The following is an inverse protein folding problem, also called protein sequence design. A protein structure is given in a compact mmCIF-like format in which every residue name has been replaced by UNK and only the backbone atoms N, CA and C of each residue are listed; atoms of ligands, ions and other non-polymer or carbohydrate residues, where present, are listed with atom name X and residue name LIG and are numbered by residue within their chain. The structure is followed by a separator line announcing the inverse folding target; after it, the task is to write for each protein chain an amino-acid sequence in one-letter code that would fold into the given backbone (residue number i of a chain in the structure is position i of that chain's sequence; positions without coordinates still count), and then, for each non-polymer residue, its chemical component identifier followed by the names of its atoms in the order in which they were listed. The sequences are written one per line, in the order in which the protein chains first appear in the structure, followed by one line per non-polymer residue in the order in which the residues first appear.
data_IF_712063666336
#
_entry.id   IF_712063666336
#
_cell.length_a   1.000
_cell.length_b   1.000
_cell.length_c   1.000
_cell.angle_alpha   90.00
_cell.angle_beta   90.00
_cell.angle_gamma   90.00
#
_symmetry.space_group_name_H-M   'P 1'
#
loop_
_entity.id
_entity.type
_entity.pdbx_description
1 polymer ?
#
# COMPACT_ATOMS: atom_id res chain seq x y z
N UNK A 1 23.74 -4.50 -29.44
CA UNK A 1 23.26 -3.09 -28.64
C UNK A 1 21.85 -3.09 -28.27
N UNK A 2 21.66 -3.92 -27.23
CA UNK A 2 20.33 -3.89 -26.55
C UNK A 2 19.95 -2.85 -25.58
N UNK A 3 18.60 -2.58 -26.39
CA UNK A 3 17.57 -1.23 -25.57
C UNK A 3 17.02 -1.70 -25.30
N UNK A 4 16.43 -1.82 -24.21
CA UNK A 4 15.22 -2.00 -23.96
C UNK A 4 15.75 -1.76 -22.56
N UNK A 5 14.53 -0.16 -21.94
CA UNK A 5 14.26 -0.59 -20.50
C UNK A 5 13.09 -0.19 -20.35
N UNK A 6 12.38 -1.36 -19.41
CA UNK A 6 10.79 -1.23 -19.47
C UNK A 6 10.31 -0.12 -19.11
N UNK A 7 8.94 0.26 -19.93
CA UNK A 7 7.98 0.97 -19.31
C UNK A 7 7.52 1.08 -18.10
N UNK A 8 7.65 2.46 -17.97
CA UNK A 8 7.36 2.56 -16.45
C UNK A 8 6.35 3.58 -16.25
N UNK A 9 5.29 2.53 -16.50
CA UNK A 9 3.46 2.63 -16.82
C UNK A 9 3.08 2.07 -15.41
N UNK A 10 3.36 1.39 -14.77
CA UNK A 10 2.52 1.45 -13.57
C UNK A 10 2.69 1.45 -11.90
N UNK A 11 2.55 2.98 -12.05
CA UNK A 11 2.19 3.84 -10.43
C UNK A 11 1.87 5.25 -11.01
N UNK A 12 1.67 5.63 -12.04
CA UNK A 12 0.84 6.85 -12.14
C UNK A 12 -1.01 6.33 -11.98
N UNK A 13 -1.64 6.71 -11.36
CA UNK A 13 -2.74 7.29 -11.36
C UNK A 13 -3.62 6.34 -10.12
N UNK A 14 -4.54 6.68 -9.13
CA UNK A 14 -5.59 6.74 -9.46
C UNK A 14 -6.23 7.27 -7.52
N UNK A 15 -6.03 8.42 -7.30
CA UNK A 15 -6.44 8.99 -5.76
C UNK A 15 -7.40 10.13 -6.51
N UNK A 16 -8.16 10.09 -7.20
CA UNK A 16 -9.50 11.11 -7.47
C UNK A 16 -10.68 10.39 -7.39
N UNK A 17 -11.58 9.94 -6.44
CA UNK A 17 -12.65 8.95 -6.50
C UNK A 17 -13.49 9.87 -5.43
N UNK A 18 -13.88 11.72 -6.06
CA UNK A 18 -14.82 12.41 -5.67
C UNK A 18 -14.77 13.54 -6.72
N UNK A 19 -14.79 13.18 -8.14
CA UNK A 19 -15.79 14.16 -9.28
C UNK A 19 -16.11 13.05 -10.08
N UNK A 20 -17.38 12.95 -10.38
CA UNK A 20 -17.98 11.97 -11.60
C UNK A 20 -17.45 12.08 -13.07
N UNK A 21 -16.95 10.59 -13.31
CA UNK A 21 -17.03 10.91 -14.81
C UNK A 21 -17.77 9.05 -14.97
N UNK A 22 -18.59 9.09 -16.04
CA UNK A 22 -19.69 8.03 -16.71
C UNK A 22 -18.13 7.61 -17.47
N UNK A 23 -18.47 5.90 -17.31
CA UNK A 23 -18.40 5.19 -18.49
C UNK A 23 -18.96 5.07 -19.65
N UNK A 24 -17.87 5.07 -20.79
CA UNK A 24 -18.86 3.79 -21.88
C UNK A 24 -18.14 2.96 -21.44
N UNK A 25 -19.41 1.57 -21.81
CA UNK A 25 -19.02 0.30 -22.03
C UNK A 25 -18.68 -0.09 -23.68
N UNK A 26 -18.16 -1.40 -23.17
CA UNK A 26 -17.88 -2.29 -24.70
C UNK A 26 -16.75 -2.01 -25.24
N UNK A 27 -15.15 -3.33 -25.66
CA UNK A 27 -15.96 -4.21 -26.45
C UNK A 27 -14.68 -5.81 -26.48
N UNK A 28 -15.94 -6.87 -26.10
CA UNK A 28 -15.11 -7.79 -26.71
C UNK A 28 -13.67 -8.64 -26.48
N UNK A 29 -13.59 -10.01 -26.13
CA UNK A 29 -13.43 -11.44 -25.98
C UNK A 29 -12.90 -11.61 -27.30
N UNK A 30 -11.26 -12.20 -27.21
CA UNK A 30 -11.04 -13.26 -28.14
C UNK A 30 -9.90 -13.94 -27.46
N UNK A 31 -9.57 -14.99 -27.06
CA UNK A 31 -9.94 -16.28 -27.89
C UNK A 31 -9.05 -16.97 -28.70
N UNK A 32 -8.04 -17.28 -28.71
CA UNK A 32 -7.09 -18.29 -29.47
C UNK A 32 -6.53 -19.63 -28.79
N UNK A 33 -7.35 -20.27 -29.21
CA UNK A 33 -6.63 -22.01 -29.03
C UNK A 33 -5.31 -22.05 -29.62
N UNK A 34 -4.55 -23.16 -29.73
CA UNK A 34 -4.23 -23.76 -30.73
C UNK A 34 -2.29 -23.96 -30.29
N UNK A 35 -2.49 -25.59 -30.25
CA UNK A 35 -1.30 -26.25 -30.23
C UNK A 35 -0.59 -26.40 -31.47
N UNK A 36 1.28 -26.32 -31.31
CA UNK A 36 1.45 -27.14 -31.96
C UNK A 36 2.98 -27.60 -31.11
N UNK A 37 3.02 -28.85 -30.97
CA UNK A 37 4.04 -30.15 -30.61
C UNK A 37 4.70 -30.15 -32.18
N UNK A 38 6.03 -29.93 -31.78
CA UNK A 38 6.49 -29.96 -32.74
C UNK A 38 8.55 -30.37 -32.05
N UNK A 39 9.01 -31.82 -31.75
CA UNK A 39 9.90 -32.21 -31.45
C UNK A 39 11.34 -31.81 -32.12
N UNK A 40 11.91 -31.50 -31.17
CA UNK A 40 13.81 -31.85 -31.66
C UNK A 40 14.63 -32.47 -30.31
N UNK A 41 15.17 -34.20 -30.89
CA UNK A 41 15.66 -34.44 -30.06
C UNK A 41 17.21 -33.73 -30.96
N UNK A 42 18.38 -33.62 -29.92
CA UNK A 42 19.41 -34.18 -30.22
C UNK A 42 19.95 -35.03 -28.74
N UNK A 43 20.95 -35.59 -28.83
CA UNK A 43 21.46 -37.05 -27.57
C UNK A 43 22.81 -36.28 -27.56
N UNK A 44 23.49 -36.34 -26.38
CA UNK A 44 25.05 -36.75 -26.16
C UNK A 44 25.32 -35.57 -25.24
N UNK A 45 26.19 -35.18 -24.38
CA UNK A 45 27.57 -36.46 -23.71
C UNK A 45 27.91 -35.82 -22.37
N UNK A 46 27.55 -37.06 -21.18
CA UNK A 46 28.44 -37.13 -19.80
C UNK A 46 29.83 -36.51 -19.93
N UNK A 47 30.37 -35.94 -19.65
CA UNK A 47 31.71 -36.33 -18.76
C UNK A 47 31.93 -35.15 -17.50
N UNK A 48 31.96 -35.54 -16.32
CA UNK A 48 32.42 -34.88 -15.33
C UNK A 48 34.10 -34.90 -14.98
N UNK A 49 34.60 -33.67 -15.22
CA UNK A 49 35.23 -33.66 -14.15
C UNK A 49 35.53 -32.30 -13.55
N UNK A 50 35.16 -32.29 -12.15
CA UNK A 50 35.47 -31.11 -11.12
C UNK A 50 36.72 -30.53 -11.24
N UNK A 51 36.86 -29.42 -11.26
CA UNK A 51 38.02 -27.99 -10.79
C UNK A 51 37.38 -26.61 -10.40
N UNK A 52 36.83 -26.43 -9.25
CA UNK A 52 36.58 -25.63 -8.25
C UNK A 52 36.64 -23.84 -8.78
N UNK A 53 35.52 -23.03 -8.88
CA UNK A 53 35.75 -22.32 -9.23
C UNK A 53 35.05 -21.02 -8.83
N UNK A 54 34.35 -21.59 -7.40
CA UNK A 54 33.83 -20.57 -6.71
C UNK A 54 32.04 -19.61 -7.50
N UNK A 55 30.94 -21.07 -6.69
CA UNK A 55 30.12 -20.31 -6.48
C UNK A 55 29.87 -19.72 -5.39
N UNK A 56 30.53 -18.50 -5.24
CA UNK A 56 29.80 -17.50 -4.28
C UNK A 56 28.62 -17.52 -4.17
N UNK A 57 27.64 -18.10 -3.53
CA UNK A 57 26.36 -18.44 -2.98
C UNK A 57 26.69 -17.20 -2.00
N UNK A 58 25.90 -15.92 -2.64
CA UNK A 58 25.71 -14.84 -2.01
C UNK A 58 24.17 -15.29 -1.27
N UNK A 59 24.24 -15.74 -0.05
CA UNK A 59 23.32 -16.22 0.70
C UNK A 59 23.38 -14.29 1.11
N UNK A 60 22.55 -13.46 0.39
CA UNK A 60 21.47 -12.36 0.82
C UNK A 60 20.83 -13.10 2.43
N UNK A 61 21.47 -12.44 3.28
CA UNK A 61 20.19 -12.57 4.58
C UNK A 61 18.99 -12.06 3.66
N UNK A 62 18.15 -12.86 3.22
CA UNK A 62 16.84 -12.92 3.30
C UNK A 62 16.39 -12.06 4.36
N UNK A 63 15.93 -11.09 5.24
CA UNK A 63 15.71 -10.32 6.01
C UNK A 63 13.95 -10.50 5.49
N UNK A 64 13.50 -11.23 5.86
CA UNK A 64 12.03 -11.63 5.45
C UNK A 64 11.23 -10.50 5.18
N UNK A 65 10.18 -9.98 4.49
CA UNK A 65 9.58 -8.63 4.18
C UNK A 65 8.81 -8.83 5.55
N UNK A 66 8.10 -7.68 5.85
CA UNK A 66 7.40 -6.97 6.99
C UNK A 66 6.16 -7.97 6.63
N UNK A 67 5.79 -7.69 5.16
CA UNK A 67 4.40 -8.61 4.71
C UNK A 67 4.25 -10.26 5.01
N UNK A 68 5.65 -10.80 4.56
CA UNK A 68 5.77 -12.67 5.31
C UNK A 68 5.70 -12.71 6.32
N UNK A 69 6.44 -11.45 7.59
CA UNK A 69 5.88 -11.90 8.94
C UNK A 69 4.88 -11.43 9.77
N UNK A 70 3.92 -11.08 8.78
CA UNK A 70 2.59 -11.28 9.00
C UNK A 70 1.76 -12.21 8.75
N UNK A 71 2.49 -12.82 7.99
CA UNK A 71 1.54 -14.30 7.75
C UNK A 71 1.27 -13.80 6.04
N UNK A 72 1.62 -13.01 5.55
CA UNK A 72 1.67 -13.03 3.73
C UNK A 72 0.21 -12.16 3.03
N UNK A 73 -0.06 -12.50 2.69
CA UNK A 73 -1.00 -11.42 1.70
C UNK A 73 -2.70 -11.42 1.89
N UNK A 74 -3.24 -13.18 2.70
CA UNK A 74 -3.78 -13.30 3.10
C UNK A 74 -4.41 -12.92 4.30
N UNK A 75 -3.45 -13.24 5.00
CA UNK A 75 -3.51 -12.53 6.69
C UNK A 75 -3.67 -10.43 6.21
N UNK A 76 -3.01 -9.83 5.33
CA UNK A 76 -3.28 -8.85 5.23
C UNK A 76 -4.35 -8.55 4.85
N UNK A 77 -4.95 -9.15 3.96
CA UNK A 77 -6.03 -8.62 3.11
C UNK A 77 -7.05 -8.91 4.35
N UNK A 78 -7.18 -10.15 5.72
CA UNK A 78 -7.75 -10.07 7.11
C UNK A 78 -7.79 -9.13 7.44
N UNK A 79 -6.33 -8.71 7.85
CA UNK A 79 -6.29 -7.59 8.47
C UNK A 79 -6.94 -5.89 8.58
N UNK A 80 -7.31 -5.85 7.05
CA UNK A 80 -7.38 -4.61 6.28
C UNK A 80 -8.61 -4.46 6.45
N UNK A 81 -9.14 -6.01 5.86
CA UNK A 81 -10.73 -5.86 6.51
C UNK A 81 -11.29 -5.51 7.83
N UNK A 82 -11.04 -5.99 8.56
CA UNK A 82 -10.90 -5.79 10.20
C UNK A 82 -11.02 -4.53 10.76
N UNK A 83 -9.41 -3.71 10.17
CA UNK A 83 -9.58 -2.49 10.63
C UNK A 83 -10.55 -1.64 10.20
N UNK A 84 -10.85 -1.54 8.68
CA UNK A 84 -11.80 -0.68 8.07
C UNK A 84 -13.00 -0.47 9.17
N UNK A 85 -13.47 -2.22 9.30
CA UNK A 85 -14.75 -2.37 10.28
C UNK A 85 -14.42 -1.59 11.67
N UNK A 86 -14.04 -1.55 12.01
CA UNK A 86 -13.28 -0.45 13.39
C UNK A 86 -13.08 0.72 12.98
N UNK A 87 -12.42 1.37 12.23
CA UNK A 87 -11.97 2.57 11.61
C UNK A 87 -13.57 3.76 11.14
N UNK A 88 -14.24 2.88 10.02
CA UNK A 88 -15.66 3.36 9.77
C UNK A 88 -17.02 2.99 10.92
N UNK A 89 -16.95 2.48 11.94
CA UNK A 89 -17.71 2.82 13.14
C UNK A 89 -17.50 3.21 14.04
N UNK A 90 -16.20 3.57 14.03
CA UNK A 90 -15.32 5.03 15.32
C UNK A 90 -16.41 6.03 14.91
N UNK A 91 -17.38 6.52 16.22
CA UNK A 91 -17.75 7.90 16.14
C UNK A 91 -17.25 9.41 16.11
N UNK A 92 -15.73 9.00 16.37
CA UNK A 92 -15.13 10.67 15.46
C UNK A 92 -14.49 10.37 14.07
N UNK A 93 -14.41 9.45 13.74
CA UNK A 93 -14.01 9.14 12.57
C UNK A 93 -15.05 8.91 11.51
N UNK A 94 -16.26 8.56 11.75
CA UNK A 94 -17.44 7.89 10.86
C UNK A 94 -17.56 8.74 9.73
N UNK A 95 -17.75 10.46 10.38
CA UNK A 95 -18.21 11.68 9.31
C UNK A 95 -17.48 11.99 8.06
N UNK A 96 -16.04 11.53 8.14
CA UNK A 96 -15.30 11.80 6.77
C UNK A 96 -15.37 10.72 5.79
N UNK A 97 -16.07 9.64 6.44
CA UNK A 97 -16.64 8.32 5.53
C UNK A 97 -17.75 8.85 4.60
N UNK A 98 -18.63 9.80 5.44
CA UNK A 98 -19.81 9.98 4.51
C UNK A 98 -19.92 10.12 2.76
N UNK A 99 -20.66 9.27 2.18
CA UNK A 99 -20.74 9.40 1.21
C UNK A 99 -19.29 8.54 0.46
N UNK A 100 -18.36 8.11 0.58
CA UNK A 100 -17.19 7.22 0.30
C UNK A 100 -17.56 5.77 0.19
N UNK A 101 -17.21 5.35 -1.11
CA UNK A 101 -17.35 3.90 -1.28
C UNK A 101 -16.21 2.85 -0.62
N UNK A 102 -17.23 2.34 0.80
CA UNK A 102 -16.19 1.67 1.48
C UNK A 102 -15.66 0.25 1.41
N UNK A 103 -15.86 -0.26 0.60
CA UNK A 103 -15.73 -1.46 -0.41
C UNK A 103 -14.40 -1.29 -1.13
N UNK A 104 -14.56 -0.15 -2.22
CA UNK A 104 -13.50 0.54 -3.08
C UNK A 104 -12.36 1.29 -2.31
N UNK A 105 -12.63 1.69 -0.70
CA UNK A 105 -11.39 2.25 0.12
C UNK A 105 -10.63 1.15 0.57
N UNK A 106 -11.49 -0.30 0.96
CA UNK A 106 -10.54 -1.56 1.53
C UNK A 106 -9.36 -1.81 0.40
N UNK A 107 -10.24 -1.67 -0.62
CA UNK A 107 -9.21 -2.28 -1.58
C UNK A 107 -8.16 -1.67 -1.99
N UNK A 108 -8.12 -0.50 -2.06
CA UNK A 108 -6.84 0.83 -2.24
C UNK A 108 -6.21 0.53 -1.06
N UNK A 109 -6.34 0.32 0.22
CA UNK A 109 -5.72 0.45 1.19
C UNK A 109 -4.99 -1.15 1.11
N UNK A 110 -5.59 -2.10 1.36
CA UNK A 110 -5.07 -3.00 0.93
C UNK A 110 -3.88 -3.15 0.20
N UNK A 111 -3.33 -2.52 -0.95
CA UNK A 111 -2.58 -2.41 -1.92
C UNK A 111 -1.26 -1.29 -1.50
N UNK A 112 -1.79 0.18 -0.78
CA UNK A 112 -1.17 0.67 0.00
C UNK A 112 -0.43 0.02 1.01
N UNK A 113 -0.95 -1.08 1.52
CA UNK A 113 -0.26 -1.15 3.03
C UNK A 113 0.79 -2.56 2.54
N UNK A 114 0.25 -3.41 1.20
CA UNK A 114 1.22 -4.26 0.58
C UNK A 114 2.08 -4.05 0.19
N UNK A 115 2.37 -2.57 -0.54
CA UNK A 115 3.46 -2.18 -0.89
C UNK A 115 4.30 -1.26 0.40
N UNK A 116 3.97 -0.73 1.36
CA UNK A 116 4.02 -0.08 2.48
C UNK A 116 4.76 -1.44 3.19
N UNK A 117 4.84 -2.72 3.48
CA UNK A 117 5.11 -3.77 3.83
C UNK A 117 6.16 -4.62 3.28
N UNK A 118 6.40 -4.34 1.87
CA UNK A 118 7.13 -5.01 1.04
C UNK A 118 8.81 -3.61 0.54
N UNK A 119 7.99 -3.07 -0.19
CA UNK A 119 8.98 -1.91 -0.66
C UNK A 119 8.03 -1.18 -0.96
N UNK A 120 8.48 0.47 -0.70
CA UNK A 120 8.04 1.82 -1.02
C UNK A 120 9.05 2.21 -2.22
N UNK A 121 8.34 2.59 -3.87
CA UNK A 121 8.92 3.38 -4.36
C UNK A 121 9.78 3.80 -3.85
N UNK A 122 11.22 4.24 -4.58
CA UNK A 122 12.29 5.27 -4.38
C UNK A 122 11.86 6.70 -4.98
N UNK A 123 11.37 6.69 -5.55
CA UNK A 123 10.61 7.85 -5.92
C UNK A 123 9.50 8.99 -5.48
N UNK A 124 8.98 7.64 -4.85
CA UNK A 124 7.47 8.03 -4.25
C UNK A 124 7.52 8.96 -3.00
N UNK A 125 7.38 10.14 -2.97
CA UNK A 125 7.29 11.20 -1.59
C UNK A 125 5.67 10.71 -1.06
N UNK A 126 5.91 9.56 0.01
CA UNK A 126 4.66 9.24 0.80
C UNK A 126 4.31 10.87 1.66
N UNK A 127 4.87 11.52 1.81
CA UNK A 127 4.23 12.80 2.75
C UNK A 127 3.82 13.79 1.89
N UNK A 128 3.90 13.88 0.20
CA UNK A 128 2.93 14.76 -0.34
C UNK A 128 1.78 14.16 -0.88
N UNK A 129 1.48 12.31 -1.00
CA UNK A 129 0.79 11.74 -1.55
C UNK A 129 -0.34 11.87 -0.43
N UNK A 130 0.19 11.60 0.97
CA UNK A 130 -0.51 11.74 1.97
C UNK A 130 -1.24 12.91 2.17
N UNK A 131 -0.85 13.57 1.57
CA UNK A 131 -1.05 15.26 2.19
C UNK A 131 -2.33 15.76 0.91
N UNK A 132 -1.43 15.57 -0.09
CA UNK A 132 -2.38 15.57 -1.50
C UNK A 132 -3.96 14.53 -1.13
N UNK A 133 -3.74 13.82 -0.70
CA UNK A 133 -5.17 12.49 -0.43
C UNK A 133 -6.44 13.21 0.54
N UNK A 134 -5.56 13.40 1.52
CA UNK A 134 -6.35 14.57 2.55
C UNK A 134 -6.68 15.81 2.65
N UNK A 135 -5.83 16.48 1.53
CA UNK A 135 -5.65 18.03 1.10
C UNK A 135 -7.05 18.41 2.01
N UNK A 136 -8.71 17.94 1.10
CA UNK A 136 -9.72 18.74 1.12
C UNK A 136 -10.46 18.09 3.20
N UNK A 137 -9.67 17.36 3.36
CA UNK A 137 -10.41 16.87 4.90
C UNK A 137 -9.85 17.53 5.64
N UNK A 138 -7.84 17.83 5.51
CA UNK A 138 -7.43 18.36 6.22
C UNK A 138 -7.77 20.42 6.48
N UNK A 139 -8.26 20.66 5.26
CA UNK A 139 -8.03 22.06 4.46
C UNK A 139 -10.04 22.18 5.74
N UNK A 140 -10.88 21.58 5.12
CA UNK A 140 -12.36 22.21 5.10
C UNK A 140 -13.33 21.14 6.21
N UNK A 141 -12.57 20.21 6.90
CA UNK A 141 -13.57 18.84 7.67
C UNK A 141 -12.94 18.99 8.76
N UNK A 142 -11.81 19.50 9.39
CA UNK A 142 -11.29 19.72 10.59
C UNK A 142 -10.59 18.21 10.58
N UNK A 143 -10.04 17.78 9.83
CA UNK A 143 -9.30 16.20 9.71
C UNK A 143 -8.18 16.45 10.84
N UNK A 144 -6.95 15.97 11.86
CA UNK A 144 -5.88 16.55 12.34
C UNK A 144 -5.19 15.30 12.94
N UNK A 145 -4.47 15.67 14.06
CA UNK A 145 -3.30 14.83 14.14
C UNK A 145 -4.08 13.10 15.40
N UNK A 146 -5.33 14.49 15.70
CA UNK A 146 -5.64 13.39 17.07
C UNK A 146 -6.41 12.48 16.13
N UNK A 147 -7.49 12.60 15.10
CA UNK A 147 -8.47 11.77 14.22
C UNK A 147 -6.50 10.54 13.66
N UNK A 148 -5.59 11.04 13.18
CA UNK A 148 -5.06 10.30 12.69
C UNK A 148 -4.12 9.23 13.98
N UNK A 149 -4.12 9.42 15.32
CA UNK A 149 -3.98 8.62 16.14
C UNK A 149 -5.06 7.28 16.79
N UNK A 150 -6.29 8.08 16.41
CA UNK A 150 -7.35 6.89 16.28
C UNK A 150 -7.42 5.76 15.34
N UNK A 151 -7.00 6.13 13.93
CA UNK A 151 -6.84 5.23 12.96
C UNK A 151 -5.27 4.46 12.86
N UNK A 152 -4.69 4.53 13.51
CA UNK A 152 -3.36 3.68 14.02
C UNK A 152 -3.56 3.04 15.57
N UNK A 153 -4.21 3.47 16.36
CA UNK A 153 -5.30 2.88 17.51
C UNK A 153 -5.96 1.77 16.78
N UNK A 154 -6.60 2.12 15.93
CA UNK A 154 -7.22 0.75 15.42
C UNK A 154 -6.89 -0.10 14.69
N UNK A 155 -5.48 0.08 13.87
CA UNK A 155 -4.77 -1.05 13.44
C UNK A 155 -4.04 -1.68 14.10
N UNK A 156 -3.27 -1.18 15.64
CA UNK A 156 -2.82 -1.54 16.52
C UNK A 156 -3.59 -2.54 16.90
N UNK A 157 -4.61 -2.13 17.49
CA UNK A 157 -5.95 -2.99 18.28
C UNK A 157 -6.36 -4.41 17.03
N UNK A 158 -6.24 -3.93 16.13
CA UNK A 158 -6.28 -5.05 14.75
C UNK A 158 -5.50 -6.30 14.81
N UNK A 159 -3.86 -5.48 14.75
CA UNK A 159 -2.81 -6.64 14.66
C UNK A 159 -2.98 -7.53 15.98
N UNK A 160 -3.51 -7.15 17.38
CA UNK A 160 -3.40 -7.76 18.69
C UNK A 160 -4.41 -8.95 18.45
N UNK A 161 -5.24 -7.98 17.94
CA UNK A 161 -7.00 -9.35 17.96
C UNK A 161 -6.36 -9.99 17.21
N UNK A 162 -5.48 -10.22 15.94
CA UNK A 162 -4.97 -11.47 14.97
C UNK A 162 -3.83 -12.40 15.63
N UNK A 163 -3.42 -11.75 17.40
CA UNK A 163 -2.48 -12.00 17.55
C UNK A 163 -1.03 -11.78 17.04
N UNK A 164 -0.95 -11.19 16.34
CA UNK A 164 0.38 -10.27 15.44
C UNK A 164 1.51 -10.37 16.82
N UNK A 165 2.46 -10.98 16.98
CA UNK A 165 3.34 -10.39 17.78
C UNK A 165 3.72 -9.05 17.77
N UNK A 166 4.40 -8.54 19.12
CA UNK A 166 4.58 -6.91 19.56
C UNK A 166 5.31 -6.78 18.69
N UNK A 167 6.33 -7.59 18.44
CA UNK A 167 7.52 -6.93 17.09
C UNK A 167 7.39 -6.46 15.63
N UNK A 168 6.05 -7.26 15.36
CA UNK A 168 5.93 -6.76 13.96
C UNK A 168 4.91 -5.92 13.96
N UNK A 169 4.36 -5.45 15.45
CA UNK A 169 3.18 -4.18 15.50
C UNK A 169 3.96 -3.01 15.99
N UNK A 170 5.58 -2.91 16.57
CA UNK A 170 6.42 -2.40 16.41
C UNK A 170 6.77 -1.63 15.01
N UNK A 171 7.35 -2.95 14.37
CA UNK A 171 7.66 -2.56 12.57
C UNK A 171 6.71 -1.55 12.22
N UNK A 172 5.56 -2.14 12.17
CA UNK A 172 4.40 -1.49 11.64
C UNK A 172 3.70 -0.34 11.82
N UNK A 173 4.06 -0.17 13.11
CA UNK A 173 3.98 1.72 14.05
C UNK A 173 4.93 2.39 13.52
N UNK A 174 6.06 1.70 13.45
CA UNK A 174 7.45 2.53 12.80
C UNK A 174 7.89 3.03 11.70
N UNK A 175 6.85 2.13 10.56
CA UNK A 175 6.65 2.22 9.45
C UNK A 175 5.28 3.62 9.17
N UNK A 176 4.07 3.56 9.55
CA UNK A 176 3.62 4.43 9.43
C UNK A 176 3.38 5.87 10.51
N UNK A 177 3.96 5.09 11.75
CA UNK A 177 3.86 6.70 12.62
C UNK A 177 4.55 8.03 12.39
N UNK A 178 5.29 8.11 11.31
CA UNK A 178 5.99 9.30 11.00
C UNK A 178 4.92 10.54 10.12
N UNK A 179 4.01 9.01 9.60
CA UNK A 179 2.88 10.26 8.26
C UNK A 179 2.30 11.31 9.61
N UNK A 180 2.25 10.73 10.66
CA UNK A 180 1.33 11.47 11.68
C UNK A 180 1.79 13.14 11.23
N UNK A 181 2.80 13.21 11.68
CA UNK A 181 3.55 15.24 10.48
C UNK A 181 2.58 15.25 9.62
N UNK A 182 1.69 14.85 8.70
CA UNK A 182 0.80 15.51 8.12
C UNK A 182 0.32 16.36 8.29
N UNK A 183 -0.73 15.09 9.59
CA UNK A 183 -1.85 15.78 10.33
C UNK A 183 -1.67 16.78 11.13
N UNK A 184 -0.49 16.66 11.92
CA UNK A 184 -0.39 17.69 12.87
C UNK A 184 0.33 19.10 12.53
N UNK A 185 0.82 19.20 10.73
CA UNK A 185 1.04 19.96 10.35
C UNK A 185 -0.48 21.41 9.95
N UNK A 186 -1.39 20.34 9.21
CA UNK A 186 -2.61 21.08 8.91
C UNK A 186 -3.00 21.51 10.06
N UNK A 187 -3.54 21.00 11.40
CA UNK A 187 -3.75 21.41 12.59
C UNK A 187 -2.95 22.66 12.86
N UNK A 188 -1.96 22.73 12.63
CA UNK A 188 -1.52 24.54 13.20
C UNK A 188 -1.53 25.37 12.20
N UNK A 189 -1.86 24.83 10.70
CA UNK A 189 -1.80 25.95 9.42
C UNK A 189 -3.47 26.48 9.87
N UNK A 190 -4.19 25.58 9.98
CA UNK A 190 -5.71 26.17 10.27
C UNK A 190 -5.51 26.52 11.74
N UNK A 191 -5.02 26.88 12.62
CA UNK A 191 -5.13 27.64 13.73
C UNK A 191 -4.57 28.91 13.71
N UNK A 192 -3.66 28.99 12.78
CA UNK A 192 -3.02 30.17 12.06
C UNK A 192 -3.41 31.10 11.25
N UNK A 193 -4.66 30.65 10.35
CA UNK A 193 -5.73 31.06 9.26
C UNK A 193 -6.70 32.17 10.47
N UNK A 194 -6.65 31.16 11.36
CA UNK A 194 -8.29 31.58 12.36
C UNK A 194 -7.66 32.81 13.13
N UNK A 195 -6.36 33.09 13.36
CA UNK A 195 -5.50 34.11 14.21
C UNK A 195 -5.68 35.61 13.34
N UNK A 196 -5.08 35.47 11.57
CA UNK A 196 -5.66 36.40 11.08
C UNK A 196 -6.44 36.73 10.42
N UNK A 197 -7.91 36.15 10.55
CA UNK A 197 -9.01 37.01 10.16
C UNK A 197 -9.66 37.51 11.28
N UNK A 198 -9.18 37.79 12.38
CA UNK A 198 -9.50 38.49 13.75
C UNK A 198 -8.93 40.22 13.61
N UNK A 199 -8.20 39.99 12.69
CA UNK A 199 -7.37 41.72 12.82
C UNK A 199 -7.22 42.23 11.80
#
# INVERSE_FOLDING_TARGET
MLRLPFSVSVLVGLLVVAQGFLLPSSTSRKSISGTHWMTATEQGESDSTAAAAKEEDQEEEKESLLLDRLGGPPALEAAVSIFYDRVVADPELERFFKGVDVDALRDHQYQFMEIAFTKIPEDLDVVAYISDAHARLLRKEGLNESHFDLVAGHLVGTLQGLGVQQAEIDSVVATVGPLRGVFEQAAKEATADDSQQEE
#
